data_IF_026018206627
#
_entry.id   IF_026018206627
#
_cell.length_a   1.000
_cell.length_b   1.000
_cell.length_c   1.000
_cell.angle_alpha   90.00
_cell.angle_beta   90.00
_cell.angle_gamma   90.00
#
_symmetry.space_group_name_H-M   'P 1'
#
loop_
_entity.id
_entity.type
_entity.pdbx_description
1 polymer ?
#
# COMPACT_ATOMS: atom_id res chain seq x y z
N UNK A 1 32.81 -30.57 46.29
CA UNK A 1 32.70 -29.78 45.45
C UNK A 1 31.42 -30.14 44.46
N UNK A 2 30.76 -28.28 44.97
CA UNK A 2 29.66 -27.75 44.45
C UNK A 2 29.67 -26.85 42.95
N UNK A 3 29.10 -27.50 42.48
CA UNK A 3 28.45 -27.03 41.00
C UNK A 3 27.55 -26.25 40.80
N UNK A 4 28.15 -24.66 41.23
CA UNK A 4 26.80 -23.90 40.92
C UNK A 4 26.05 -23.45 39.45
N UNK A 5 24.55 -23.91 39.39
CA UNK A 5 23.81 -23.46 38.21
C UNK A 5 23.66 -22.36 37.92
N UNK A 6 24.22 -21.90 37.64
CA UNK A 6 23.46 -20.03 36.98
C UNK A 6 22.53 -19.92 36.36
N UNK A 7 21.07 -19.53 36.62
CA UNK A 7 20.04 -19.03 36.15
C UNK A 7 20.41 -18.10 35.50
N UNK A 8 19.27 -18.02 33.97
CA UNK A 8 19.86 -16.62 33.12
C UNK A 8 18.69 -15.50 33.67
N UNK A 9 19.28 -14.23 34.10
CA UNK A 9 18.14 -13.65 34.56
C UNK A 9 17.58 -13.04 33.79
N UNK A 10 16.34 -12.87 33.59
CA UNK A 10 14.53 -12.84 32.99
C UNK A 10 14.85 -10.91 33.06
N UNK A 11 14.77 -10.52 31.49
CA UNK A 11 14.78 -9.09 31.63
C UNK A 11 13.97 -8.28 31.71
N UNK A 12 14.00 -7.39 32.54
CA UNK A 12 12.84 -6.48 32.84
C UNK A 12 11.47 -6.66 32.54
N UNK A 13 10.26 -7.27 33.12
CA UNK A 13 8.93 -6.88 32.95
C UNK A 13 8.50 -5.55 33.94
N UNK A 14 7.93 -4.76 32.63
CA UNK A 14 7.18 -3.79 33.02
C UNK A 14 6.05 -4.28 33.39
N UNK A 15 5.65 -4.15 34.92
CA UNK A 15 4.89 -4.32 35.66
C UNK A 15 3.41 -4.00 35.41
N UNK A 16 2.36 -5.10 34.39
CA UNK A 16 1.03 -4.32 34.57
C UNK A 16 0.62 -4.08 36.14
N UNK A 17 -0.34 -2.74 35.89
CA UNK A 17 -0.86 -2.82 37.36
C UNK A 17 -2.20 -3.85 37.95
N UNK A 18 -2.00 -4.32 39.00
CA UNK A 18 -2.61 -5.43 39.42
C UNK A 18 -3.92 -5.31 39.71
N UNK A 19 -4.51 -4.56 39.43
CA UNK A 19 -5.98 -4.41 39.50
C UNK A 19 -6.91 -4.70 38.46
N UNK A 20 -6.85 -5.47 37.46
CA UNK A 20 -7.54 -5.70 36.42
C UNK A 20 -8.32 -6.64 36.84
N UNK A 21 -8.61 -7.76 37.65
CA UNK A 21 -9.14 -8.67 38.08
C UNK A 21 -11.11 -8.38 37.88
N UNK A 22 -11.58 -8.66 36.70
CA UNK A 22 -13.20 -8.66 36.90
C UNK A 22 -13.12 -8.19 35.11
N UNK A 23 -12.03 -7.44 34.56
CA UNK A 23 -12.06 -7.36 33.01
C UNK A 23 -11.98 -8.61 32.28
N UNK A 24 -13.21 -8.40 30.99
CA UNK A 24 -12.50 -9.58 29.94
C UNK A 24 -10.82 -8.69 29.96
N UNK A 25 -10.40 -10.20 29.16
CA UNK A 25 -9.17 -9.61 28.68
C UNK A 25 -8.88 -8.92 27.72
N UNK A 26 -8.01 -7.61 28.21
CA UNK A 26 -7.63 -6.82 27.01
C UNK A 26 -6.15 -7.10 26.82
N UNK A 27 -6.22 -7.28 25.63
CA UNK A 27 -4.92 -7.81 24.78
C UNK A 27 -3.69 -6.88 24.71
N UNK A 28 -3.12 -7.14 25.13
CA UNK A 28 -1.67 -5.98 24.99
C UNK A 28 -1.77 -5.83 24.00
N UNK A 29 -0.73 -4.51 23.50
CA UNK A 29 -0.32 -3.81 21.83
C UNK A 29 0.14 -4.66 20.98
N UNK A 30 1.36 -5.79 21.84
CA UNK A 30 1.33 -7.00 20.67
C UNK A 30 0.72 -7.28 19.95
N UNK A 31 -0.21 -8.49 20.93
CA UNK A 31 -1.18 -8.85 20.85
C UNK A 31 -2.49 -9.00 19.85
N UNK A 32 -2.67 -7.27 20.16
CA UNK A 32 -3.77 -6.74 19.95
C UNK A 32 -3.51 -6.00 18.41
N UNK A 33 -2.00 -5.68 17.59
CA UNK A 33 -1.83 -5.65 16.39
C UNK A 33 -1.72 -6.66 15.90
N UNK A 34 -1.33 -8.13 16.33
CA UNK A 34 -1.33 -9.03 15.77
C UNK A 34 -3.08 -9.77 15.80
N UNK A 35 -3.60 -9.82 16.26
CA UNK A 35 -5.36 -9.92 15.95
C UNK A 35 -5.66 -9.19 14.99
N UNK A 36 -5.30 -7.78 14.61
CA UNK A 36 -6.24 -6.93 13.59
C UNK A 36 -5.42 -7.33 12.16
N UNK A 37 -4.01 -7.54 12.48
CA UNK A 37 -3.26 -8.18 10.76
C UNK A 37 -3.92 -9.96 11.21
N UNK A 38 -4.45 -10.41 11.54
CA UNK A 38 -4.72 -11.98 11.12
C UNK A 38 -6.19 -11.76 10.80
N UNK A 39 -7.19 -10.84 11.61
CA UNK A 39 -8.60 -10.87 11.15
C UNK A 39 -8.61 -9.95 9.38
N UNK A 40 -7.55 -9.42 9.29
CA UNK A 40 -7.58 -8.72 8.18
C UNK A 40 -7.42 -10.09 7.17
N UNK A 41 -6.33 -10.36 7.12
CA UNK A 41 -5.84 -11.80 6.17
C UNK A 41 -6.89 -12.38 6.87
N UNK A 42 -8.07 -12.91 7.30
CA UNK A 42 -9.17 -13.89 7.74
C UNK A 42 -10.01 -13.29 6.41
N UNK A 43 -10.59 -11.66 6.77
CA UNK A 43 -11.64 -11.17 5.96
C UNK A 43 -10.89 -11.36 4.36
N UNK A 44 -9.72 -11.27 3.83
CA UNK A 44 -9.28 -10.89 2.82
C UNK A 44 -9.44 -12.05 1.82
N UNK A 45 -9.86 -13.31 3.16
CA UNK A 45 -9.69 -14.66 2.08
C UNK A 45 -11.06 -15.00 2.39
N UNK A 46 -11.89 -14.75 3.27
CA UNK A 46 -13.56 -14.96 3.46
C UNK A 46 -14.30 -13.90 2.86
N UNK A 47 -13.61 -12.81 2.44
CA UNK A 47 -14.54 -11.75 2.00
C UNK A 47 -15.51 -11.05 2.76
N UNK A 48 -15.42 -11.45 3.92
CA UNK A 48 -16.00 -10.86 5.10
C UNK A 48 -15.81 -9.66 5.72
N UNK A 49 -16.42 -8.77 5.62
CA UNK A 49 -15.73 -7.54 6.58
C UNK A 49 -15.47 -7.50 8.15
N UNK A 50 -15.10 -6.74 8.74
CA UNK A 50 -14.59 -6.44 9.83
C UNK A 50 -14.55 -4.39 10.27
N UNK A 51 -14.91 -4.37 11.25
CA UNK A 51 -14.30 -2.78 11.57
C UNK A 51 -13.19 -2.80 13.10
N UNK A 52 -12.65 -1.62 12.65
CA UNK A 52 -11.67 -1.40 13.72
C UNK A 52 -12.30 0.31 14.95
N UNK A 53 -12.36 -0.02 15.81
CA UNK A 53 -12.95 1.51 16.38
C UNK A 53 -11.70 1.87 17.15
N UNK A 54 -11.38 2.83 17.43
CA UNK A 54 -10.25 2.95 18.02
C UNK A 54 -10.65 4.30 18.86
N UNK A 55 -10.02 4.62 20.20
CA UNK A 55 -10.34 5.39 21.22
C UNK A 55 -9.44 5.87 21.75
N UNK A 56 -9.09 7.70 21.50
CA UNK A 56 -7.57 8.04 22.14
C UNK A 56 -8.14 9.18 22.94
N UNK A 57 -7.86 8.83 23.94
CA UNK A 57 -7.88 9.51 25.21
C UNK A 57 -6.94 11.11 25.28
N UNK A 58 -6.26 10.97 24.41
CA UNK A 58 -5.66 12.49 24.34
C UNK A 58 -4.38 12.46 25.47
N UNK A 59 -3.50 11.32 25.70
CA UNK A 59 -3.07 10.82 26.89
C UNK A 59 -1.62 11.50 27.00
N UNK A 60 -1.34 12.20 27.03
CA UNK A 60 -0.08 12.57 27.60
C UNK A 60 -0.36 13.66 29.24
N UNK A 61 -1.42 14.27 29.01
CA UNK A 61 -2.29 15.01 30.21
C UNK A 61 -3.14 14.34 30.95
N UNK A 62 -4.24 13.92 30.61
CA UNK A 62 -5.13 12.80 31.12
C UNK A 62 -4.85 11.61 32.44
N UNK A 63 -3.94 11.53 32.47
CA UNK A 63 -3.65 10.18 32.73
C UNK A 63 -3.16 10.47 34.46
N UNK A 64 -4.53 10.81 35.02
CA UNK A 64 -4.68 10.57 36.61
C UNK A 64 -3.51 9.77 37.18
N UNK A 65 -3.01 9.91 38.35
CA UNK A 65 -1.94 9.16 38.80
C UNK A 65 -2.35 7.71 38.96
N UNK A 66 -3.78 7.13 38.39
CA UNK A 66 -4.71 5.90 39.02
C UNK A 66 -5.05 5.66 37.86
N UNK A 67 -5.11 6.07 36.89
CA UNK A 67 -5.64 5.46 35.43
C UNK A 67 -7.18 4.85 34.99
N UNK A 68 -7.24 5.78 35.97
CA UNK A 68 -9.37 5.85 36.73
C UNK A 68 -9.75 5.67 35.09
N UNK A 69 -9.68 6.72 34.39
CA UNK A 69 -10.03 6.98 32.34
C UNK A 69 -10.16 6.28 31.67
N UNK A 70 -8.81 5.36 31.91
CA UNK A 70 -9.33 4.18 31.40
C UNK A 70 -9.83 2.82 31.81
N UNK A 71 -10.39 2.95 33.24
CA UNK A 71 -11.08 1.98 34.02
C UNK A 71 -12.51 2.25 33.41
N UNK A 72 -13.22 3.72 33.39
CA UNK A 72 -14.25 3.91 32.85
C UNK A 72 -14.39 3.93 31.33
N UNK A 73 -13.65 4.03 30.37
CA UNK A 73 -13.25 3.71 29.15
C UNK A 73 -14.09 1.85 28.62
N UNK A 74 -12.67 1.09 29.71
CA UNK A 74 -12.75 -0.32 29.61
C UNK A 74 -14.57 -0.76 29.60
N UNK A 75 -14.60 -0.37 31.17
CA UNK A 75 -16.10 -0.44 31.29
C UNK A 75 -17.44 -0.34 30.79
N UNK A 76 -17.22 1.13 30.05
CA UNK A 76 -18.12 1.31 28.75
C UNK A 76 -18.18 0.11 27.79
N UNK A 77 -16.90 0.48 27.57
CA UNK A 77 -16.71 -0.44 26.07
C UNK A 77 -16.89 -1.99 26.51
N UNK A 78 -17.03 -2.74 27.69
CA UNK A 78 -17.79 -3.98 28.04
C UNK A 78 -19.07 -4.03 27.98
N UNK A 79 -19.63 -3.15 28.48
CA UNK A 79 -21.28 -2.95 28.75
C UNK A 79 -21.88 -2.85 26.66
N UNK A 80 -21.08 -2.26 25.93
CA UNK A 80 -21.75 -1.99 24.45
C UNK A 80 -20.93 -2.86 23.61
N UNK A 81 -20.17 -3.94 23.94
CA UNK A 81 -19.40 -4.90 23.07
C UNK A 81 -20.18 -6.15 23.06
N UNK A 82 -19.85 -7.06 22.08
CA UNK A 82 -20.04 -8.57 22.10
C UNK A 82 -19.24 -9.03 22.62
N UNK A 83 -19.61 -10.68 22.82
CA UNK A 83 -18.42 -11.43 23.27
C UNK A 83 -16.83 -12.12 22.12
N UNK A 84 -17.87 -11.93 21.19
CA UNK A 84 -17.01 -12.15 19.69
C UNK A 84 -16.02 -11.11 19.28
N UNK A 85 -16.23 -10.31 19.88
CA UNK A 85 -15.55 -8.76 19.71
C UNK A 85 -14.24 -8.55 20.49
N UNK A 86 -12.94 -7.90 20.43
CA UNK A 86 -11.89 -8.26 20.95
C UNK A 86 -11.52 -6.76 21.23
N UNK A 87 -11.05 -6.37 22.27
CA UNK A 87 -10.51 -5.49 22.92
C UNK A 87 -9.06 -5.76 23.38
N UNK A 88 -8.30 -4.64 23.04
CA UNK A 88 -6.98 -4.47 23.34
C UNK A 88 -6.11 -3.10 23.26
N UNK A 89 -5.08 -2.82 23.70
CA UNK A 89 -4.46 -1.60 23.59
C UNK A 89 -3.89 -1.44 21.92
N UNK A 90 -3.79 -0.88 21.31
CA UNK A 90 -3.40 -0.27 19.70
C UNK A 90 -2.30 0.54 20.18
N UNK A 91 -2.11 1.73 21.37
CA UNK A 91 -1.06 1.66 21.45
C UNK A 91 -0.84 2.20 23.29
N UNK A 92 -0.14 0.98 24.00
CA UNK A 92 -0.35 1.15 25.41
C UNK A 92 -0.61 2.70 25.69
N UNK A 93 -1.36 2.42 26.80
CA UNK A 93 -1.61 4.19 27.91
C UNK A 93 -2.23 4.95 26.94
N UNK A 94 -2.19 5.10 25.67
CA UNK A 94 -2.65 5.91 24.13
C UNK A 94 -3.92 5.55 24.03
N UNK A 95 -3.87 4.47 23.25
CA UNK A 95 -5.00 4.32 22.08
C UNK A 95 -5.48 2.93 22.56
N UNK A 96 -7.47 2.53 22.75
CA UNK A 96 -7.61 1.34 22.95
C UNK A 96 -8.47 0.94 21.67
N UNK A 97 -8.68 0.07 21.35
CA UNK A 97 -9.21 -0.53 20.04
C UNK A 97 -10.16 -1.40 20.48
N UNK A 98 -11.44 -1.74 19.62
CA UNK A 98 -12.20 -2.62 19.13
C UNK A 98 -12.16 -3.56 18.11
N UNK A 99 -11.83 -4.92 17.59
CA UNK A 99 -12.20 -5.47 16.28
C UNK A 99 -14.00 -5.85 16.50
N UNK A 100 -14.23 -5.58 15.73
CA UNK A 100 -15.58 -6.03 15.53
C UNK A 100 -16.39 -7.27 14.40
N UNK A 101 -15.77 -8.27 14.54
CA UNK A 101 -15.77 -9.27 13.62
C UNK A 101 -17.39 -9.60 13.40
N UNK A 102 -17.34 -9.88 11.89
CA UNK A 102 -18.60 -10.58 11.15
C UNK A 102 -19.60 -9.43 11.28
N UNK A 103 -19.59 -8.31 10.23
CA UNK A 103 -20.21 -7.15 10.17
C UNK A 103 -21.47 -7.08 8.65
N UNK A 104 -22.24 -6.90 8.54
CA UNK A 104 -22.79 -6.86 7.28
C UNK A 104 -22.95 -5.26 7.14
N UNK A 105 -22.36 -5.66 6.15
CA UNK A 105 -22.17 -3.73 5.93
C UNK A 105 -23.58 -3.08 5.21
N UNK A 106 -24.61 -3.74 4.97
CA UNK A 106 -25.88 -3.43 4.23
C UNK A 106 -26.57 -2.62 5.45
N UNK A 107 -26.53 -1.21 4.57
CA UNK A 107 -27.49 -0.16 5.51
C UNK A 107 -26.87 -0.22 7.20
N UNK A 108 -25.59 0.41 7.35
CA UNK A 108 -24.83 1.41 8.60
C UNK A 108 -25.70 1.43 9.39
N UNK A 109 -26.98 1.09 10.40
CA UNK A 109 -27.87 1.35 11.77
C UNK A 109 -26.90 0.74 12.54
N UNK A 110 -25.96 -0.25 12.31
CA UNK A 110 -25.60 -1.59 13.44
C UNK A 110 -24.45 -0.31 14.01
N UNK A 111 -23.93 -0.05 13.02
CA UNK A 111 -22.39 0.67 13.17
C UNK A 111 -22.67 2.09 14.22
N UNK A 112 -23.38 3.10 13.74
CA UNK A 112 -23.76 3.92 14.29
C UNK A 112 -24.29 3.76 15.30
N UNK A 113 -25.27 2.97 15.68
CA UNK A 113 -25.82 2.00 17.15
C UNK A 113 -24.94 1.80 18.12
N UNK A 114 -24.28 1.07 18.07
CA UNK A 114 -22.72 1.40 18.76
C UNK A 114 -22.36 1.88 19.16
N UNK A 115 -21.61 3.05 18.11
CA UNK A 115 -21.09 4.21 18.46
C UNK A 115 -21.80 5.34 19.47
N UNK A 116 -23.09 4.88 19.33
CA UNK A 116 -24.32 6.16 19.65
C UNK A 116 -24.24 5.50 20.89
N UNK A 117 -24.36 4.31 21.56
CA UNK A 117 -23.92 3.21 22.49
C UNK A 117 -22.90 3.42 23.69
N UNK A 118 -21.62 3.56 22.89
CA UNK A 118 -20.49 3.27 23.05
C UNK A 118 -20.19 5.24 23.83
N UNK A 119 -20.79 6.10 23.17
CA UNK A 119 -20.76 7.58 23.81
C UNK A 119 -21.20 7.85 24.31
N UNK A 120 -22.38 7.40 25.13
CA UNK A 120 -23.29 7.97 25.49
C UNK A 120 -22.85 6.84 27.33
N UNK A 121 -22.55 6.08 27.05
CA UNK A 121 -21.62 5.44 28.50
C UNK A 121 -20.80 5.92 28.38
N UNK A 122 -19.85 6.30 28.32
CA UNK A 122 -18.85 7.38 28.35
C UNK A 122 -18.84 8.71 28.83
N UNK A 123 -20.01 9.17 28.07
CA UNK A 123 -20.60 10.25 28.58
C UNK A 123 -21.38 10.26 30.08
N UNK A 124 -21.71 9.24 29.98
CA UNK A 124 -22.42 9.39 31.84
C UNK A 124 -21.12 8.60 32.57
N UNK A 125 -20.11 8.21 32.03
CA UNK A 125 -19.26 7.51 33.44
C UNK A 125 -17.98 8.32 33.26
N UNK A 126 -17.83 9.79 32.69
CA UNK A 126 -16.75 10.55 32.49
C UNK A 126 -16.93 12.17 32.79
N UNK A 127 -15.98 13.25 33.35
CA UNK A 127 -16.18 14.02 33.35
C UNK A 127 -16.29 15.33 31.72
N UNK A 128 -16.93 16.18 31.37
CA UNK A 128 -17.48 16.48 30.08
C UNK A 128 -15.98 17.22 29.80
N UNK A 129 -14.65 17.69 30.66
CA UNK A 129 -13.33 17.90 29.60
C UNK A 129 -12.79 16.58 29.50
N UNK A 130 -12.75 15.76 29.88
CA UNK A 130 -12.59 14.25 29.26
C UNK A 130 -13.29 13.95 28.54
N UNK A 131 -13.99 14.10 28.31
CA UNK A 131 -15.26 13.39 27.02
C UNK A 131 -14.73 14.19 25.52
N UNK A 132 -14.68 15.24 26.16
CA UNK A 132 -14.08 16.22 25.16
C UNK A 132 -13.05 16.38 24.19
N UNK A 133 -12.35 15.49 24.94
CA UNK A 133 -10.86 15.39 24.50
C UNK A 133 -10.57 13.61 23.71
N UNK A 134 -11.88 13.14 24.40
CA UNK A 134 -11.66 11.67 23.77
C UNK A 134 -12.06 11.79 21.83
N UNK A 135 -10.98 11.00 20.91
CA UNK A 135 -11.47 11.02 19.62
C UNK A 135 -11.78 9.47 19.32
N UNK A 136 -12.69 8.98 18.25
CA UNK A 136 -13.04 8.21 17.98
C UNK A 136 -12.63 8.31 16.61
N UNK A 137 -12.11 7.22 16.01
CA UNK A 137 -11.68 6.14 14.77
C UNK A 137 -12.12 5.56 14.67
N UNK A 138 -13.17 5.14 13.40
CA UNK A 138 -14.08 4.01 12.83
C UNK A 138 -13.01 3.84 11.55
N UNK A 139 -12.67 2.74 11.26
CA UNK A 139 -12.71 2.26 10.32
C UNK A 139 -13.05 0.77 9.54
N UNK A 140 -13.55 0.03 8.75
CA UNK A 140 -14.08 -1.18 7.93
C UNK A 140 -12.65 -1.22 7.43
N UNK A 141 -12.73 -3.12 7.32
CA UNK A 141 -12.16 -3.71 6.39
C UNK A 141 -13.12 -4.29 5.31
N UNK A 142 -12.57 -4.10 4.13
CA UNK A 142 -11.96 -3.83 3.55
C UNK A 142 -12.21 -2.33 3.03
N UNK A 143 -10.97 -1.30 2.95
CA UNK A 143 -10.93 0.07 2.91
C UNK A 143 -11.96 0.28 1.68
N UNK A 144 -13.36 1.34 1.76
CA UNK A 144 -13.62 1.70 0.29
C UNK A 144 -12.30 2.79 -0.05
N UNK A 145 -11.41 2.54 -0.42
CA UNK A 145 -10.61 3.35 -1.54
C UNK A 145 -11.40 4.28 -2.73
N UNK A 146 -12.41 3.72 -2.54
CA UNK A 146 -12.85 4.24 -4.28
C UNK A 146 -14.37 4.90 -4.79
N UNK A 147 -15.70 4.51 -2.98
CA UNK A 147 -16.91 5.22 -3.72
C UNK A 147 -17.02 6.78 -3.31
N UNK A 148 -16.24 7.09 -2.50
CA UNK A 148 -16.48 8.74 -2.41
C UNK A 148 -15.41 9.56 -2.21
N UNK A 149 -14.12 9.42 -2.17
CA UNK A 149 -12.79 10.57 -1.69
C UNK A 149 -11.71 10.02 -2.30
N UNK A 150 -11.68 9.47 -3.34
CA UNK A 150 -10.59 8.86 -4.42
C UNK A 150 -9.18 9.40 -3.94
N UNK A 151 -9.01 10.92 -3.39
CA UNK A 151 -7.84 10.97 -2.57
C UNK A 151 -7.30 10.77 -1.41
N UNK A 152 -8.32 9.67 -0.11
CA UNK A 152 -8.01 9.32 0.64
C UNK A 152 -6.99 7.84 0.57
N UNK A 153 -5.70 8.08 1.35
CA UNK A 153 -4.38 6.90 1.12
C UNK A 153 -5.34 6.26 2.33
N UNK A 154 -5.03 4.55 2.20
CA UNK A 154 -5.46 3.62 2.83
C UNK A 154 -5.12 4.05 4.11
N UNK A 155 -5.74 3.48 5.29
CA UNK A 155 -5.77 3.86 6.40
C UNK A 155 -4.37 2.52 7.20
N UNK A 156 -3.15 3.34 6.89
CA UNK A 156 -2.03 2.71 7.79
C UNK A 156 -2.50 1.58 9.28
N UNK A 157 -3.36 2.59 9.75
CA UNK A 157 -4.06 1.62 11.29
C UNK A 157 -4.10 0.11 10.96
N UNK A 158 -4.63 0.00 10.02
CA UNK A 158 -5.21 -1.52 9.41
C UNK A 158 -4.27 -2.62 9.32
N UNK A 159 -3.20 -2.03 9.08
CA UNK A 159 -1.85 -2.83 8.43
C UNK A 159 -0.64 -2.81 9.46
N UNK A 160 -0.77 -3.07 10.74
CA UNK A 160 -0.25 -2.88 11.66
C UNK A 160 1.35 -3.71 11.83
N UNK A 161 1.07 -4.71 10.66
CA UNK A 161 2.53 -5.84 10.54
C UNK A 161 3.18 -4.79 9.54
N UNK A 162 2.72 -4.78 8.76
CA UNK A 162 3.42 -3.46 7.40
C UNK A 162 4.19 -2.51 8.40
N UNK A 163 3.61 -1.43 9.13
CA UNK A 163 4.05 -0.69 9.99
C UNK A 163 5.24 -1.22 10.87
N UNK A 164 5.23 -2.19 11.55
CA UNK A 164 5.93 -2.28 12.37
C UNK A 164 7.60 -2.73 11.12
N UNK A 165 7.13 -3.41 10.45
CA UNK A 165 8.11 -3.85 9.59
C UNK A 165 8.92 -2.88 8.52
N UNK A 166 8.03 -2.04 8.37
CA UNK A 166 8.67 -0.36 7.81
C UNK A 166 9.28 0.33 8.74
N UNK A 167 9.01 0.69 10.01
CA UNK A 167 9.73 1.29 11.21
C UNK A 167 10.83 0.31 11.54
N UNK A 168 11.57 -1.30 11.55
CA UNK A 168 12.38 -1.70 11.90
C UNK A 168 13.49 -1.61 10.31
N UNK A 169 13.32 -1.28 9.61
CA UNK A 169 13.76 -1.23 8.23
C UNK A 169 14.54 0.60 8.09
N UNK A 170 13.94 1.26 8.65
CA UNK A 170 14.17 2.76 8.67
C UNK A 170 15.67 3.12 8.23
N UNK A 171 16.72 2.44 8.54
CA UNK A 171 18.29 2.78 7.71
C UNK A 171 18.10 2.39 6.48
N UNK A 172 17.39 1.09 6.67
CA UNK A 172 17.22 0.45 4.57
C UNK A 172 17.04 1.39 3.92
N UNK A 173 15.94 1.64 4.24
CA UNK A 173 14.73 2.81 3.38
C UNK A 173 15.56 4.13 2.90
N UNK A 174 16.20 5.01 4.08
CA UNK A 174 16.58 5.64 4.16
C UNK A 174 18.16 5.92 3.12
N UNK A 175 18.96 4.84 3.63
CA UNK A 175 19.75 4.23 2.20
C UNK A 175 19.54 4.00 0.89
N UNK A 176 18.27 3.59 0.41
CA UNK A 176 17.32 3.29 -0.62
C UNK A 176 17.07 4.64 -1.21
N UNK A 177 16.67 5.59 -0.52
CA UNK A 177 16.22 6.73 -1.03
C UNK A 177 17.37 7.52 -1.12
N UNK A 178 18.75 7.53 -1.01
CA UNK A 178 19.82 8.21 -1.38
C UNK A 178 20.15 7.64 -2.59
N UNK A 179 20.24 5.89 -2.71
CA UNK A 179 20.74 5.36 -3.85
C UNK A 179 19.50 6.16 -5.10
N UNK A 180 17.99 6.11 -4.77
CA UNK A 180 17.31 6.31 -5.70
C UNK A 180 17.20 8.23 -6.21
N UNK A 181 17.95 9.22 -5.07
CA UNK A 181 18.17 10.38 -5.36
C UNK A 181 18.91 10.37 -6.04
N UNK A 182 20.44 9.90 -5.69
CA UNK A 182 21.88 10.07 -6.57
C UNK A 182 22.16 9.34 -7.73
N UNK A 183 20.98 8.22 -7.91
CA UNK A 183 20.86 7.24 -9.40
C UNK A 183 20.31 8.00 -10.16
N UNK A 184 19.17 8.77 -9.89
CA UNK A 184 18.50 9.51 -10.72
C UNK A 184 19.06 10.65 -11.24
N UNK A 185 19.33 11.67 -10.70
CA UNK A 185 20.31 13.00 -10.35
C UNK A 185 21.30 12.15 -11.78
N UNK A 186 22.06 11.02 -11.51
CA UNK A 186 23.34 11.07 -12.58
C UNK A 186 22.80 9.88 -13.83
N UNK A 187 21.98 9.67 -13.59
CA UNK A 187 21.07 9.29 -14.81
C UNK A 187 20.68 10.46 -15.95
N UNK A 188 19.75 11.42 -14.72
CA UNK A 188 19.51 12.46 -15.60
C UNK A 188 20.57 13.78 -16.15
N UNK A 189 21.44 13.49 -15.65
CA UNK A 189 22.83 14.78 -15.85
C UNK A 189 23.39 13.44 -17.71
N UNK A 190 23.64 12.30 -17.16
CA UNK A 190 24.35 11.48 -18.19
C UNK A 190 23.61 11.59 -19.46
N UNK A 191 22.01 11.18 -19.32
CA UNK A 191 21.05 10.77 -20.10
C UNK A 191 20.39 12.31 -20.39
N UNK A 192 20.81 13.46 -20.38
CA UNK A 192 20.53 14.64 -21.04
C UNK A 192 20.42 14.96 -22.32
N UNK A 193 21.13 14.65 -22.92
CA UNK A 193 21.31 15.09 -24.43
C UNK A 193 20.04 13.88 -24.99
N UNK A 194 20.21 12.73 -24.81
CA UNK A 194 18.94 11.92 -24.97
C UNK A 194 17.34 12.48 -25.07
N UNK A 195 17.28 13.29 -23.45
CA UNK A 195 16.11 13.72 -23.61
C UNK A 195 16.27 15.08 -24.31
N UNK A 196 16.85 15.87 -24.94
CA UNK A 196 16.96 16.76 -25.76
C UNK A 196 16.47 16.39 -27.39
N UNK A 197 17.55 15.05 -27.77
CA UNK A 197 17.05 14.62 -28.91
C UNK A 197 15.69 14.34 -29.18
N UNK A 198 15.45 13.58 -28.16
CA UNK A 198 14.16 12.77 -27.84
C UNK A 198 12.54 14.22 -27.82
N UNK A 199 12.64 14.82 -26.96
CA UNK A 199 11.68 15.65 -26.82
C UNK A 199 11.95 16.57 -27.69
N UNK A 200 12.76 17.44 -28.88
CA UNK A 200 12.79 17.51 -30.10
C UNK A 200 12.23 17.01 -31.51
N UNK A 201 12.85 15.05 -31.51
CA UNK A 201 12.09 14.67 -32.15
C UNK A 201 10.59 14.53 -32.18
N UNK A 202 10.22 14.47 -30.60
CA UNK A 202 8.48 14.65 -30.52
C UNK A 202 8.00 15.73 -31.24
N UNK A 203 8.53 16.73 -31.00
CA UNK A 203 7.98 18.39 -31.07
C UNK A 203 8.23 18.28 -32.99
N UNK A 204 8.87 17.34 -33.32
CA UNK A 204 9.15 17.89 -34.68
C UNK A 204 7.59 16.89 -35.92
N UNK A 205 7.81 15.12 -35.10
CA UNK A 205 7.23 14.89 -35.50
C UNK A 205 5.70 14.58 -35.41
N UNK A 206 5.25 15.39 -34.31
CA UNK A 206 3.65 15.23 -33.70
C UNK A 206 3.26 16.53 -33.05
N UNK A 207 2.27 16.93 -33.06
CA UNK A 207 1.49 18.34 -32.52
C UNK A 207 1.46 18.17 -30.94
N UNK A 208 1.77 19.07 -30.39
CA UNK A 208 1.37 19.23 -29.00
C UNK A 208 2.54 18.92 -27.85
N UNK A 209 2.14 18.45 -26.52
CA UNK A 209 3.39 18.85 -25.50
C UNK A 209 4.54 17.40 -26.07
N UNK A 210 5.46 18.06 -25.07
CA UNK A 210 6.67 16.84 -25.58
C UNK A 210 6.27 15.45 -24.06
N UNK A 211 5.96 15.84 -23.16
CA UNK A 211 5.67 14.90 -22.04
C UNK A 211 4.28 14.27 -22.05
N UNK A 212 3.91 13.55 -22.27
CA UNK A 212 2.49 12.91 -21.33
C UNK A 212 2.04 12.53 -19.94
N UNK A 213 1.23 12.92 -19.58
CA UNK A 213 1.07 13.59 -17.83
C UNK A 213 -0.38 12.55 -17.35
N UNK A 214 -0.47 11.52 -16.52
CA UNK A 214 -0.74 10.81 -15.78
C UNK A 214 -1.18 10.36 -14.45
N UNK A 215 -2.21 10.68 -14.12
CA UNK A 215 -2.73 10.53 -12.78
C UNK A 215 -2.58 9.22 -12.82
N UNK A 216 -1.71 8.50 -11.76
CA UNK A 216 -1.33 7.26 -10.89
C UNK A 216 -1.59 7.06 -9.21
N UNK A 217 -1.59 5.34 -9.06
CA UNK A 217 -2.02 5.43 -7.54
C UNK A 217 -0.05 4.87 -7.20
N UNK A 218 0.37 5.52 -5.84
CA UNK A 218 1.45 5.37 -5.57
C UNK A 218 1.56 5.45 -4.19
N UNK A 219 2.74 4.74 -3.11
CA UNK A 219 2.62 4.48 -2.12
C UNK A 219 1.40 4.87 -0.85
N UNK A 220 0.77 3.76 -0.34
CA UNK A 220 -0.33 4.13 0.75
C UNK A 220 -1.90 4.48 -0.08
N UNK A 221 -1.64 4.23 -1.84
CA UNK A 221 -2.67 4.49 -2.21
C UNK A 221 -2.91 6.40 -2.93
N UNK A 222 -1.78 7.14 -2.50
CA UNK A 222 -1.66 8.59 -2.88
C UNK A 222 -1.46 8.72 -3.91
N UNK A 223 -2.24 9.57 -4.71
CA UNK A 223 -2.41 9.56 -6.55
C UNK A 223 -1.26 11.04 -6.52
N UNK A 224 -0.58 10.72 -7.58
CA UNK A 224 0.50 11.78 -8.04
C UNK A 224 0.66 11.64 -9.89
N UNK A 225 1.50 12.41 -10.00
CA UNK A 225 1.41 12.82 -11.70
C UNK A 225 2.92 12.46 -12.20
N UNK A 226 2.69 11.01 -13.10
CA UNK A 226 3.07 10.40 -13.70
C UNK A 226 3.78 10.70 -14.80
N UNK A 227 5.20 10.89 -15.41
CA UNK A 227 5.88 11.68 -16.11
C UNK A 227 6.16 10.50 -17.20
N UNK A 228 5.67 10.78 -18.83
CA UNK A 228 6.13 9.60 -19.73
C UNK A 228 6.53 10.91 -21.05
N UNK A 229 7.72 10.56 -21.73
CA UNK A 229 7.33 10.96 -22.75
C UNK A 229 6.36 10.29 -24.11
N UNK A 230 5.97 11.58 -24.76
CA UNK A 230 4.88 11.27 -25.58
C UNK A 230 4.74 10.34 -26.92
N UNK A 231 4.39 9.07 -26.64
CA UNK A 231 4.76 7.74 -27.51
C UNK A 231 3.09 7.91 -28.29
N UNK A 232 2.31 8.14 -28.12
CA UNK A 232 1.09 8.60 -28.51
C UNK A 232 0.57 9.32 -29.50
N UNK A 233 -0.65 9.61 -29.97
CA UNK A 233 -1.39 10.42 -31.22
C UNK A 233 -2.66 11.20 -29.43
N UNK A 234 -2.63 12.69 -29.68
CA UNK A 234 -3.51 13.05 -28.88
C UNK A 234 -5.65 12.29 -29.17
N UNK A 235 -5.96 13.26 -28.29
CA UNK A 235 -7.12 12.45 -28.17
C UNK A 235 -7.63 11.18 -28.78
N UNK A 236 -6.77 10.07 -28.23
CA UNK A 236 -7.26 8.49 -28.04
C UNK A 236 -8.62 8.32 -27.58
N UNK A 237 -9.33 7.41 -28.05
CA UNK A 237 -10.08 6.22 -27.33
C UNK A 237 -9.49 5.56 -26.40
N UNK A 238 -9.88 5.66 -25.22
CA UNK A 238 -8.84 4.84 -24.30
C UNK A 238 -9.89 3.44 -23.68
N UNK A 239 -11.18 2.74 -23.97
CA UNK A 239 -11.86 2.18 -24.00
C UNK A 239 -11.44 0.89 -23.97
N UNK A 240 -11.24 0.84 -25.09
CA UNK A 240 -10.50 -0.75 -25.28
C UNK A 240 -9.24 -1.31 -24.53
N UNK A 241 -8.78 -0.22 -23.93
CA UNK A 241 -7.22 -0.83 -23.17
C UNK A 241 -8.02 -0.74 -21.91
N UNK A 242 -9.10 0.21 -21.66
CA UNK A 242 -9.69 -0.03 -20.24
C UNK A 242 -10.43 -1.43 -20.00
N UNK A 243 -10.65 -2.07 -20.84
CA UNK A 243 -12.11 -3.29 -20.92
C UNK A 243 -10.71 -4.41 -21.21
N UNK A 244 -9.65 -4.29 -21.87
CA UNK A 244 -8.25 -5.74 -22.14
C UNK A 244 -7.83 -5.83 -20.51
N UNK A 245 -7.77 -4.49 -19.70
CA UNK A 245 -7.02 -4.46 -18.91
C UNK A 245 -7.96 -4.85 -17.98
N UNK A 246 -9.20 -4.70 -17.45
CA UNK A 246 -9.89 -5.46 -16.54
C UNK A 246 -10.08 -6.91 -16.98
N UNK A 247 -10.27 -7.55 -18.28
CA UNK A 247 -10.45 -8.76 -18.49
C UNK A 247 -9.13 -9.34 -18.04
N UNK A 248 -8.03 -8.76 -18.16
CA UNK A 248 -6.42 -9.41 -17.74
C UNK A 248 -6.42 -9.31 -15.99
N UNK A 249 -6.55 -8.52 -15.46
CA UNK A 249 -7.16 -8.44 -14.21
C UNK A 249 -8.25 -9.37 -13.27
N UNK A 250 -9.15 -9.68 -14.17
CA UNK A 250 -9.89 -10.93 -13.82
C UNK A 250 -9.24 -12.28 -14.44
N UNK A 251 -8.60 -12.39 -14.86
CA UNK A 251 -7.61 -13.61 -15.17
C UNK A 251 -8.36 -14.47 -17.00
N UNK A 252 -9.11 -13.50 -17.61
CA UNK A 252 -9.74 -14.13 -18.39
C UNK A 252 -9.02 -13.57 -20.03
N UNK A 253 -8.11 -12.29 -19.79
CA UNK A 253 -7.51 -12.04 -21.23
C UNK A 253 -7.02 -13.43 -21.89
N UNK A 254 -7.37 -13.28 -23.20
CA UNK A 254 -6.59 -14.29 -24.08
C UNK A 254 -5.08 -13.86 -24.34
N UNK A 255 -3.86 -14.79 -24.13
CA UNK A 255 -2.90 -14.56 -25.09
C UNK A 255 -2.93 -14.29 -26.08
N UNK A 256 -2.42 -13.25 -26.84
CA UNK A 256 -2.45 -12.86 -28.19
C UNK A 256 -0.85 -13.59 -29.00
N UNK A 257 -0.35 -14.09 -30.12
CA UNK A 257 0.36 -14.50 -30.59
C UNK A 257 1.02 -13.03 -31.00
N UNK A 258 2.35 -12.61 -30.48
CA UNK A 258 3.57 -11.83 -30.72
C UNK A 258 4.18 -12.56 -31.93
N UNK A 259 3.77 -11.51 -33.59
CA UNK A 259 4.38 -12.22 -34.13
C UNK A 259 4.74 -13.25 -35.19
N UNK A 260 4.04 -13.95 -35.06
CA UNK A 260 4.09 -15.34 -35.74
C UNK A 260 5.04 -16.71 -35.16
N UNK A 261 5.89 -15.95 -33.96
CA UNK A 261 7.08 -17.30 -33.89
C UNK A 261 6.32 -17.98 -32.44
N UNK A 262 5.34 -18.25 -32.56
CA UNK A 262 4.55 -19.11 -31.06
C UNK A 262 4.54 -18.52 -30.26
N UNK A 263 5.37 -17.37 -29.79
CA UNK A 263 5.10 -17.09 -28.49
C UNK A 263 3.83 -15.54 -28.14
N UNK A 264 3.14 -16.53 -26.68
CA UNK A 264 1.20 -15.58 -26.46
C UNK A 264 1.85 -14.78 -25.26
N UNK A 265 1.73 -13.62 -25.97
CA UNK A 265 1.59 -12.66 -24.61
C UNK A 265 0.27 -11.67 -24.29
N UNK A 266 0.58 -11.12 -23.23
CA UNK A 266 -0.39 -10.69 -22.54
C UNK A 266 -0.57 -8.52 -22.96
N UNK A 267 -0.94 -8.56 -23.87
CA UNK A 267 -0.84 -7.10 -24.96
C UNK A 267 -1.60 -7.14 -25.94
N UNK A 268 -2.19 -5.80 -26.01
CA UNK A 268 -2.84 -5.50 -27.21
C UNK A 268 -1.51 -5.09 -28.63
N UNK A 269 -2.11 -5.64 -29.17
CA UNK A 269 -1.03 -5.81 -30.18
C UNK A 269 -1.51 -4.57 -31.75
N UNK A 270 -0.92 -3.82 -32.41
CA UNK A 270 -1.52 -3.25 -33.25
C UNK A 270 -2.11 -2.26 -32.51
N UNK A 271 -1.49 -1.45 -31.61
CA UNK A 271 -2.54 0.24 -31.38
C UNK A 271 -2.07 0.72 -32.20
N UNK A 272 -2.98 1.53 -33.16
CA UNK A 272 -3.03 2.72 -33.92
C UNK A 272 -2.97 3.98 -33.45
N UNK A 273 -3.07 4.07 -31.94
CA UNK A 273 -2.61 5.36 -31.12
C UNK A 273 -1.36 5.55 -31.04
N UNK A 274 -0.62 4.77 -31.21
CA UNK A 274 1.06 4.50 -31.43
C UNK A 274 1.40 5.26 -32.34
N UNK A 275 2.25 6.68 -32.07
CA UNK A 275 2.94 7.17 -33.47
C UNK A 275 4.20 6.26 -33.46
N UNK A 276 4.73 6.79 -35.24
CA UNK A 276 5.68 5.83 -35.75
C UNK A 276 7.28 6.47 -34.44
N UNK A 277 7.66 7.35 -34.24
CA UNK A 277 8.35 7.41 -33.52
C UNK A 277 8.23 6.88 -32.27
N UNK A 278 7.05 6.85 -31.23
CA UNK A 278 6.51 6.30 -30.04
C UNK A 278 6.56 4.86 -30.38
N UNK A 279 6.67 4.12 -31.33
CA UNK A 279 7.00 2.74 -31.25
C UNK A 279 8.82 2.41 -31.12
N UNK A 280 9.34 3.50 -31.56
CA UNK A 280 10.71 3.35 -31.34
C UNK A 280 10.92 3.72 -29.80
N UNK A 281 10.76 4.68 -29.18
CA UNK A 281 10.77 4.73 -27.61
C UNK A 281 9.86 3.82 -26.90
N UNK A 282 9.01 3.41 -27.16
CA UNK A 282 8.34 2.06 -26.37
C UNK A 282 9.54 0.98 -26.64
N UNK A 283 9.56 0.64 -27.74
CA UNK A 283 10.69 -0.60 -27.84
C UNK A 283 11.97 -0.64 -26.89
N UNK A 284 12.59 0.55 -27.00
CA UNK A 284 14.01 1.00 -26.05
C UNK A 284 13.82 1.16 -24.75
N UNK A 285 12.18 1.45 -24.03
CA UNK A 285 11.43 2.01 -22.71
C UNK A 285 12.13 3.47 -22.57
N UNK A 286 12.72 4.29 -23.93
CA UNK A 286 13.04 5.66 -23.56
C UNK A 286 11.84 6.67 -22.98
N UNK A 287 10.61 5.70 -23.89
CA UNK A 287 9.35 7.21 -23.09
C UNK A 287 9.44 7.03 -21.77
N UNK A 288 10.08 5.91 -20.91
CA UNK A 288 9.77 6.02 -19.87
C UNK A 288 11.18 6.86 -18.67
N UNK A 289 11.68 7.22 -19.21
CA UNK A 289 12.80 8.17 -18.81
C UNK A 289 12.37 9.62 -18.18
N UNK A 290 11.60 10.37 -18.55
CA UNK A 290 10.71 11.22 -17.46
C UNK A 290 10.59 11.01 -15.88
N UNK A 291 10.51 9.66 -15.37
CA UNK A 291 10.15 9.01 -14.26
C UNK A 291 11.38 9.15 -13.28
N UNK A 292 12.34 9.24 -13.78
CA UNK A 292 13.48 10.15 -12.87
C UNK A 292 13.23 11.20 -12.19
N UNK A 293 12.20 12.04 -13.01
CA UNK A 293 11.98 13.19 -12.09
C UNK A 293 10.30 12.65 -11.26
N UNK A 294 10.12 11.67 -11.17
CA UNK A 294 8.82 11.26 -10.26
C UNK A 294 9.84 10.81 -9.01
N UNK A 295 10.55 10.22 -9.18
CA UNK A 295 12.43 9.79 -8.29
C UNK A 295 12.45 10.66 -7.66
N UNK A 296 13.15 11.11 -8.37
CA UNK A 296 13.51 12.95 -7.27
C UNK A 296 12.58 13.68 -6.57
N UNK A 297 11.08 13.57 -6.82
CA UNK A 297 10.09 13.90 -6.01
C UNK A 297 9.91 13.40 -4.69
N UNK A 298 10.70 11.81 -4.92
CA UNK A 298 9.88 10.77 -3.86
C UNK A 298 8.77 10.36 -3.87
N UNK A 299 8.39 10.40 -5.04
CA UNK A 299 6.45 9.74 -5.41
C UNK A 299 6.91 8.35 -5.98
N UNK A 300 8.02 8.17 -6.66
CA UNK A 300 8.53 6.83 -7.08
C UNK A 300 10.13 6.54 -6.47
N UNK A 301 10.57 5.85 -6.60
CA UNK A 301 11.76 4.94 -6.82
C UNK A 301 12.24 3.77 -8.13
N UNK A 302 13.58 3.88 -8.23
CA UNK A 302 14.38 3.17 -8.99
C UNK A 302 14.18 2.09 -9.63
N UNK A 303 13.84 1.36 -8.34
CA UNK A 303 12.81 -0.22 -7.90
C UNK A 303 12.08 -0.13 -7.10
N UNK A 304 10.87 -0.78 -7.85
CA UNK A 304 9.26 -1.05 -7.18
C UNK A 304 8.72 -1.46 -7.88
N UNK A 305 7.49 -1.86 -7.38
CA UNK A 305 6.59 -2.24 -8.41
C UNK A 305 5.69 -0.79 -9.17
N UNK A 306 5.64 -1.23 -10.55
CA UNK A 306 4.89 -0.69 -11.55
C UNK A 306 3.52 0.36 -10.42
N UNK A 307 3.41 1.42 -10.85
CA UNK A 307 2.05 2.70 -10.42
C UNK A 307 1.14 1.94 -11.17
N UNK A 308 -0.20 1.61 -10.73
CA UNK A 308 -1.35 1.16 -11.15
C UNK A 308 -2.22 2.39 -11.51
N UNK A 309 -2.86 2.59 -12.52
CA UNK A 309 -3.96 3.59 -12.83
C UNK A 309 -5.39 3.78 -12.30
N UNK A 310 -5.93 4.77 -11.73
CA UNK A 310 -7.23 4.78 -11.15
C UNK A 310 -8.10 3.38 -11.49
N UNK A 311 -8.60 3.05 -12.92
CA UNK A 311 -9.13 1.94 -13.31
C UNK A 311 -9.26 0.59 -13.12
N UNK A 312 -7.55 0.38 -13.09
CA UNK A 312 -6.78 -0.88 -12.49
C UNK A 312 -7.31 -1.21 -11.45
N UNK A 313 -6.87 0.07 -10.57
CA UNK A 313 -7.19 -0.10 -8.60
C UNK A 313 -8.75 -0.92 -8.37
N UNK A 314 -9.68 0.22 -9.48
CA UNK A 314 -10.86 -0.51 -9.22
C UNK A 314 -11.39 -1.80 -9.76
N UNK A 315 -10.64 -2.11 -10.51
CA UNK A 315 -10.40 -3.56 -10.65
C UNK A 315 -9.69 -4.40 -9.79
N UNK A 316 -8.77 -4.08 -8.89
CA UNK A 316 -8.44 -4.69 -8.19
C UNK A 316 -9.17 -5.59 -6.59
N UNK A 317 -8.65 -7.01 -6.62
CA UNK A 317 -9.06 -7.42 -5.29
C UNK A 317 -8.08 -7.42 -4.49
N UNK A 318 -8.97 -7.27 -2.49
CA UNK A 318 -8.41 -6.80 -1.87
C UNK A 318 -6.77 -7.02 -1.69
N UNK A 319 -6.55 -8.55 -1.99
CA UNK A 319 -4.99 -8.87 -1.46
C UNK A 319 -4.30 -8.24 -3.41
N UNK A 320 -4.67 -8.13 -4.17
CA UNK A 320 -3.72 -6.75 -4.87
C UNK A 320 -3.34 -5.36 -4.59
N UNK A 321 -4.37 -4.99 -3.81
CA UNK A 321 -4.17 -3.69 -2.96
C UNK A 321 -2.48 -3.63 -2.02
N UNK A 322 -2.47 -4.39 -1.26
CA UNK A 322 -1.33 -4.98 -0.73
C UNK A 322 0.17 -4.72 -1.22
N UNK A 323 -0.11 -4.58 -2.74
CA UNK A 323 1.30 -3.94 -3.44
C UNK A 323 1.64 -2.53 -3.20
N UNK A 324 0.34 -1.82 -3.06
CA UNK A 324 0.54 -0.42 -3.62
C UNK A 324 0.54 0.19 -1.55
N UNK A 325 0.97 -0.60 -0.52
CA UNK A 325 0.68 -0.72 0.73
C UNK A 325 2.43 -0.91 1.11
N UNK A 326 3.13 -2.16 0.47
CA UNK A 326 4.21 -2.73 1.01
C UNK A 326 5.54 -2.00 0.20
N UNK A 327 5.25 -1.12 -0.48
CA UNK A 327 6.00 -0.24 -1.45
C UNK A 327 6.16 0.29 -2.20
N UNK A 328 7.11 1.71 -2.39
CA UNK A 328 7.20 2.21 -3.22
C UNK A 328 7.34 2.08 -4.68
N UNK A 329 6.39 2.55 -5.56
CA UNK A 329 6.19 2.30 -6.89
C UNK A 329 7.59 2.83 -7.63
N UNK A 330 8.06 1.89 -8.45
CA UNK A 330 9.75 2.03 -9.15
C UNK A 330 9.42 1.82 -10.83
N UNK A 331 9.94 2.45 -11.04
CA UNK A 331 10.82 2.66 -12.89
C UNK A 331 11.16 0.92 -13.42
N UNK A 332 11.50 0.35 -12.79
CA UNK A 332 11.86 -0.67 -12.99
C UNK A 332 11.53 -2.30 -11.61
N UNK A 333 11.03 -3.09 -12.08
CA UNK A 333 10.73 -4.22 -10.74
C UNK A 333 11.13 -5.63 -11.09
N UNK A 334 10.93 -6.00 -9.99
CA UNK A 334 11.08 -7.98 -9.84
C UNK A 334 10.43 -8.42 -11.01
N UNK A 335 8.71 -8.32 -11.16
CA UNK A 335 8.31 -9.05 -12.47
C UNK A 335 8.51 -8.47 -13.85
N UNK A 336 9.29 -7.02 -13.98
CA UNK A 336 9.63 -6.25 -15.05
C UNK A 336 11.10 -6.85 -15.68
N UNK A 337 11.80 -7.82 -14.42
CA UNK A 337 12.91 -8.18 -15.13
C UNK A 337 12.37 -9.69 -14.77
N UNK A 338 11.59 -10.30 -14.75
CA UNK A 338 11.16 -12.01 -14.30
C UNK A 338 10.50 -12.30 -15.87
N UNK A 339 10.06 -11.62 -16.06
CA UNK A 339 8.85 -12.14 -17.30
C UNK A 339 7.85 -11.39 -17.95
N UNK A 340 8.03 -9.62 -17.67
CA UNK A 340 6.96 -8.71 -18.07
C UNK A 340 5.85 -9.24 -18.91
N UNK A 341 5.21 -9.24 -20.23
CA UNK A 341 3.96 -9.64 -20.53
C UNK A 341 3.84 -10.56 -20.78
N UNK A 342 4.44 -11.87 -20.13
CA UNK A 342 4.56 -13.23 -20.22
C UNK A 342 3.41 -13.48 -19.21
N UNK A 343 3.61 -12.94 -17.88
CA UNK A 343 2.96 -13.21 -16.55
C UNK A 343 1.71 -12.85 -16.69
N UNK A 344 0.63 -14.15 -16.04
CA UNK A 344 -0.52 -13.21 -15.71
C UNK A 344 -0.28 -12.03 -14.73
N UNK A 345 -1.79 -11.23 -14.37
CA UNK A 345 -1.53 -10.29 -13.67
C UNK A 345 -1.45 -10.77 -12.15
N UNK A 346 -2.05 -12.09 -11.77
CA UNK A 346 -2.16 -12.47 -10.31
C UNK A 346 -0.55 -12.98 -9.59
N UNK A 347 0.25 -13.90 -10.74
CA UNK A 347 1.74 -13.89 -10.62
C UNK A 347 2.71 -12.25 -10.81
N UNK A 348 2.03 -11.22 -11.70
CA UNK A 348 2.63 -10.51 -11.43
C UNK A 348 2.64 -9.70 -9.83
N UNK A 349 1.43 -9.79 -9.92
CA UNK A 349 1.01 -8.94 -7.99
C UNK A 349 2.02 -9.79 -7.10
N UNK A 350 1.76 -11.05 -7.19
CA UNK A 350 3.06 -11.90 -6.16
C UNK A 350 4.42 -11.80 -6.24
N UNK A 351 4.83 -11.30 -7.37
CA UNK A 351 5.75 -10.91 -7.42
C UNK A 351 6.71 -9.57 -7.06
N UNK A 352 5.18 -8.50 -7.29
CA UNK A 352 5.40 -7.95 -6.74
C UNK A 352 5.76 -7.61 -4.97
N UNK A 353 4.95 -8.33 -4.33
CA UNK A 353 4.57 -8.85 -2.92
C UNK A 353 5.82 -9.41 -2.50
N UNK A 354 6.53 -10.13 -3.15
CA UNK A 354 7.65 -11.31 -3.12
C UNK A 354 8.72 -10.02 -2.86
N UNK A 355 8.77 -8.90 -3.94
CA UNK A 355 9.79 -7.89 -3.94
C UNK A 355 9.70 -7.48 -2.93
N UNK A 356 8.51 -6.87 -2.09
CA UNK A 356 7.81 -6.04 -1.03
C UNK A 356 8.80 -6.87 0.27
N UNK A 357 8.06 -7.90 0.61
CA UNK A 357 8.48 -8.96 1.71
C UNK A 357 9.52 -8.57 1.39
N UNK A 358 10.58 -9.65 0.83
CA UNK A 358 12.29 -9.78 0.87
C UNK A 358 12.89 -8.74 0.30
N UNK A 359 12.45 -7.39 0.35
CA UNK A 359 13.65 -5.98 -0.21
C UNK A 359 14.57 -6.19 0.74
N UNK A 360 15.79 -6.17 -0.01
CA UNK A 360 17.13 -6.23 -0.34
C UNK A 360 18.08 -4.98 -0.45
N UNK A 361 18.57 -4.02 -0.20
CA UNK A 361 19.26 -3.24 -1.43
C UNK A 361 19.91 -3.96 -2.51
N UNK A 362 20.60 -5.23 -1.96
CA UNK A 362 21.07 -6.70 -3.19
C UNK A 362 20.03 -6.93 -4.13
N UNK A 363 19.05 -6.70 -3.43
CA UNK A 363 17.92 -7.66 -4.62
C UNK A 363 17.73 -6.24 -5.35
N UNK A 364 17.78 -4.74 -5.04
CA UNK A 364 17.56 -3.62 -6.17
C UNK A 364 18.80 -3.61 -6.73
N UNK A 365 19.93 -4.08 -6.52
CA UNK A 365 21.07 -3.55 -7.04
C UNK A 365 20.79 -4.95 -8.39
N UNK A 366 20.33 -6.15 -8.26
CA UNK A 366 20.21 -7.48 -8.68
C UNK A 366 19.42 -6.82 -9.71
N UNK A 367 18.04 -6.27 -9.37
CA UNK A 367 16.73 -5.76 -10.47
C UNK A 367 17.61 -4.94 -11.69
N UNK A 368 18.28 -3.48 -11.08
CA UNK A 368 18.78 -2.65 -11.96
C UNK A 368 20.05 -3.46 -13.03
N UNK A 369 20.88 -4.35 -12.66
CA UNK A 369 21.89 -4.61 -13.38
C UNK A 369 20.87 -5.82 -14.22
N UNK A 370 19.48 -6.30 -13.92
CA UNK A 370 19.20 -7.10 -15.25
C UNK A 370 18.01 -6.33 -15.69
N UNK A 371 17.96 -4.80 -15.37
CA UNK A 371 16.99 -3.68 -16.04
C UNK A 371 17.74 -3.86 -17.72
N UNK A 372 18.58 -3.41 -17.82
CA UNK A 372 18.98 -3.32 -19.08
C UNK A 372 18.92 -4.30 -20.41
N UNK A 373 19.45 -5.46 -19.65
CA UNK A 373 19.04 -6.92 -20.74
C UNK A 373 17.36 -6.94 -20.80
N UNK A 374 16.90 -6.83 -19.80
CA UNK A 374 15.45 -7.05 -20.24
C UNK A 374 14.69 -5.55 -20.89
N UNK A 375 14.92 -4.72 -20.82
CA UNK A 375 15.01 -3.61 -22.01
C UNK A 375 15.46 -4.11 -23.30
N UNK A 376 16.72 -4.69 -23.99
CA UNK A 376 17.05 -4.90 -24.73
C UNK A 376 16.51 -6.39 -25.43
N UNK A 377 16.38 -7.11 -24.76
CA UNK A 377 16.45 -8.48 -25.20
C UNK A 377 15.02 -8.81 -24.14
N UNK A 378 14.41 -8.13 -24.10
CA UNK A 378 12.92 -8.81 -23.49
C UNK A 378 11.87 -8.64 -24.38
N UNK A 379 11.65 -9.52 -25.06
CA UNK A 379 10.57 -9.66 -26.19
C UNK A 379 9.00 -9.09 -24.92
N UNK A 380 8.28 -8.59 -25.80
CA UNK A 380 6.97 -7.94 -25.90
C UNK A 380 7.34 -6.23 -25.20
N UNK A 381 7.95 -5.84 -25.34
CA UNK A 381 8.72 -4.48 -25.29
C UNK A 381 7.86 -3.49 -26.86
N UNK A 382 7.25 -4.43 -27.39
CA UNK A 382 6.50 -3.73 -28.74
C UNK A 382 5.34 -2.98 -28.83
#
# INVERSE_FOLDING_TARGET
MSSASTKPRSANGVSQPQNWVGFKEVLSEEAFRRMISLERKRSERTQRPFALLLIDAGCSQLCDKQGRVWLDILSALQGAIRETDVTGWYTTNSVVGVVFTEIVLDNNPVLSTILSRIRALLRDGLDADQFSRIKFSFLVFPDDWDSQNPERPSNPTLYPDIEKRQESNRLGRATKRLIDVLGSLSLLAILSPVFFIVAAAIKLTSRGPVLFRQKRIGEHGTPFTFLKFRSMYINNDSSEHKEYVRQLIAGQAEKKSANGNGESVFKLTNDLRITPLGRILRRLSLDELPQLINVLRGEMSLVGPRPPIRYEVEAYEVWHRLRLLEAKPGITGLWQVSGRSRVKFDDMVRLDLQYARNWSLWLDIIILLRTPAAVLFGEGAH
#
